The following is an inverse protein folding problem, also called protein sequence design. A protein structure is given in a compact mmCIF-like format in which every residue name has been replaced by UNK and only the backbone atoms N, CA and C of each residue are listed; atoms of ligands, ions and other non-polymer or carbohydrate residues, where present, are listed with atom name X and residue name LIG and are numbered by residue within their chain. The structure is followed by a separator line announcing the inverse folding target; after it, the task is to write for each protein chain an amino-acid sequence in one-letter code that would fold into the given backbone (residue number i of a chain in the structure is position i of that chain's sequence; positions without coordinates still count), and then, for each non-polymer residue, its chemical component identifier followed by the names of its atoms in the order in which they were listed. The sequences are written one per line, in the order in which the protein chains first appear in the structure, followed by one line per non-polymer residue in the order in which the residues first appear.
data_IF_066396127038
#
_entry.id   IF_066396127038
#
_cell.length_a   1.000
_cell.length_b   1.000
_cell.length_c   1.000
_cell.angle_alpha   90.00
_cell.angle_beta   90.00
_cell.angle_gamma   90.00
#
_symmetry.space_group_name_H-M   'P 1'
#
loop_
_entity.id
_entity.type
_entity.pdbx_description
1 polymer ?
#
# COMPACT_ATOMS: atom_id res chain seq x y z
N UNK A 1 -10.12 53.97 -35.84
CA UNK A 1 -8.74 54.23 -34.90
C UNK A 1 -8.58 52.13 -34.36
N UNK A 2 -7.81 52.21 -35.06
CA UNK A 2 -7.12 51.84 -36.83
C UNK A 2 -6.01 50.37 -36.76
N UNK A 3 -6.77 50.06 -37.61
CA UNK A 3 -6.07 49.80 -39.19
C UNK A 3 -5.20 48.55 -39.49
N UNK A 4 -4.93 47.90 -40.30
CA UNK A 4 -4.26 46.62 -40.93
C UNK A 4 -4.73 45.44 -40.58
N UNK A 5 -5.08 44.32 -42.02
CA UNK A 5 -4.96 44.61 -43.01
C UNK A 5 -6.07 43.19 -44.04
N UNK A 6 -6.94 44.09 -45.13
CA UNK A 6 -7.39 43.42 -46.06
C UNK A 6 -6.38 41.99 -46.48
N UNK A 7 -7.88 41.29 -46.47
CA UNK A 7 -9.00 40.97 -47.36
C UNK A 7 -8.09 40.28 -48.75
N UNK A 8 -8.71 39.29 -49.22
CA UNK A 8 -8.79 38.51 -50.66
C UNK A 8 -8.92 37.62 -50.91
N UNK A 9 -10.37 36.64 -50.53
CA UNK A 9 -10.82 36.69 -51.12
C UNK A 9 -10.71 35.92 -52.86
N UNK A 10 -11.67 34.11 -52.86
CA UNK A 10 -11.52 33.47 -53.77
C UNK A 10 -12.05 34.38 -55.02
N UNK A 11 -11.63 33.52 -56.59
CA UNK A 11 -13.09 33.61 -57.47
C UNK A 11 -12.66 33.69 -58.88
N UNK A 12 -12.40 33.17 -59.43
CA UNK A 12 -13.40 33.19 -61.70
C UNK A 12 -12.61 33.54 -62.52
N UNK A 13 -12.40 32.56 -63.10
CA UNK A 13 -12.27 32.44 -64.80
C UNK A 13 -11.74 32.98 -65.67
N UNK A 14 -11.18 32.46 -66.42
CA UNK A 14 -11.62 31.96 -68.38
C UNK A 14 -11.29 30.08 -68.68
N UNK A 15 -11.66 30.16 -69.39
CA UNK A 15 -12.44 29.71 -70.73
C UNK A 15 -11.27 29.78 -71.49
N UNK A 16 -11.17 28.86 -72.62
CA UNK A 16 -10.93 28.20 -73.56
C UNK A 16 -9.93 29.00 -74.81
N UNK A 17 -9.13 28.25 -74.94
CA UNK A 17 -8.25 27.91 -76.62
C UNK A 17 -8.14 28.71 -77.35
N UNK A 18 -7.20 28.90 -78.48
CA UNK A 18 -6.23 27.99 -78.76
C UNK A 18 -5.15 28.20 -79.18
N UNK A 19 -3.87 27.30 -79.42
CA UNK A 19 -3.55 26.95 -80.79
C UNK A 19 -1.77 27.32 -80.57
N UNK A 20 -0.97 26.41 -79.85
CA UNK A 20 0.00 25.95 -81.18
C UNK A 20 0.84 27.17 -81.35
N UNK A 21 2.99 26.27 -80.52
CA UNK A 21 3.84 26.69 -81.26
C UNK A 21 4.88 25.86 -80.41
N UNK A 22 5.77 25.17 -81.39
CA UNK A 22 6.69 24.28 -80.92
C UNK A 22 8.20 24.79 -79.73
N UNK A 23 9.08 23.62 -79.43
CA UNK A 23 9.76 23.96 -78.29
C UNK A 23 10.90 24.57 -77.58
N UNK A 24 10.70 25.02 -76.88
CA UNK A 24 12.58 25.93 -76.47
C UNK A 24 12.64 25.13 -75.21
N UNK A 25 13.42 24.10 -74.56
CA UNK A 25 13.86 23.48 -73.46
C UNK A 25 14.36 24.79 -72.79
N UNK A 26 13.96 25.26 -71.79
CA UNK A 26 14.13 25.92 -70.39
C UNK A 26 14.80 25.10 -69.56
N UNK A 27 16.12 25.10 -68.98
CA UNK A 27 16.63 24.90 -67.97
C UNK A 27 15.78 24.32 -66.50
N UNK A 28 15.97 23.09 -66.20
CA UNK A 28 15.52 22.46 -65.23
C UNK A 28 15.90 22.56 -64.15
N UNK A 29 15.45 23.14 -62.96
CA UNK A 29 15.88 23.69 -61.80
C UNK A 29 15.21 22.42 -60.54
N UNK A 30 16.50 21.72 -60.05
CA UNK A 30 16.42 20.47 -59.76
C UNK A 30 15.28 20.55 -58.36
N UNK A 31 14.16 20.12 -58.14
CA UNK A 31 13.49 19.81 -57.03
C UNK A 31 13.64 19.67 -56.05
N UNK A 32 13.45 20.35 -54.85
CA UNK A 32 14.36 20.53 -53.70
C UNK A 32 13.72 19.06 -52.88
N UNK A 33 14.68 18.59 -52.60
CA UNK A 33 13.85 16.90 -51.48
C UNK A 33 13.71 17.32 -50.21
N UNK A 34 12.38 17.54 -49.53
CA UNK A 34 12.02 18.19 -48.41
C UNK A 34 12.51 16.46 -47.39
N UNK A 35 13.85 17.24 -46.75
CA UNK A 35 14.11 16.06 -45.74
C UNK A 35 12.84 16.10 -44.64
N UNK A 36 12.30 15.04 -44.40
CA UNK A 36 11.48 14.99 -42.93
C UNK A 36 12.25 15.37 -42.05
N UNK A 37 11.97 16.42 -41.43
CA UNK A 37 11.83 17.43 -39.36
C UNK A 37 11.96 15.81 -38.67
N UNK A 38 13.18 15.64 -39.14
CA UNK A 38 13.93 14.39 -37.39
C UNK A 38 13.09 15.05 -36.44
N UNK A 39 11.88 14.44 -35.40
CA UNK A 39 11.55 14.72 -34.12
C UNK A 39 12.56 14.29 -33.62
N UNK A 40 13.01 15.55 -32.84
CA UNK A 40 14.05 15.66 -31.70
C UNK A 40 13.97 14.25 -31.12
N UNK A 41 14.93 13.81 -30.68
CA UNK A 41 15.03 12.68 -29.35
C UNK A 41 14.93 13.13 -27.96
N UNK A 42 14.33 14.03 -27.79
CA UNK A 42 14.27 14.95 -26.55
C UNK A 42 13.09 14.97 -25.89
N UNK A 43 11.43 14.39 -26.65
CA UNK A 43 10.64 14.38 -26.66
C UNK A 43 10.27 13.06 -25.83
N UNK A 44 11.03 12.16 -25.84
CA UNK A 44 10.97 10.65 -24.74
C UNK A 44 11.89 10.59 -23.95
N UNK A 45 11.62 9.97 -22.80
CA UNK A 45 12.58 8.97 -21.43
C UNK A 45 13.52 8.42 -22.29
N UNK A 46 14.84 8.84 -21.79
CA UNK A 46 16.07 7.68 -22.74
C UNK A 46 16.04 6.36 -22.96
N UNK A 47 16.15 5.90 -23.86
CA UNK A 47 16.30 4.14 -23.56
C UNK A 47 16.61 3.37 -22.58
N UNK A 48 17.67 4.00 -21.85
CA UNK A 48 18.67 3.53 -20.91
C UNK A 48 17.64 4.29 -19.69
N UNK A 49 16.65 4.64 -19.25
CA UNK A 49 15.79 5.42 -18.04
C UNK A 49 15.45 3.67 -17.34
N UNK A 50 16.06 3.54 -16.54
CA UNK A 50 15.00 2.19 -15.80
C UNK A 50 13.66 2.77 -14.99
N UNK A 51 12.58 2.63 -15.42
CA UNK A 51 11.21 2.93 -14.80
C UNK A 51 11.23 2.15 -14.00
N UNK A 52 9.68 2.61 -13.12
CA UNK A 52 9.14 1.12 -12.18
C UNK A 52 8.42 0.57 -12.78
N UNK A 53 8.33 -0.89 -12.60
CA UNK A 53 6.78 -1.67 -12.92
C UNK A 53 5.84 -1.20 -12.87
N UNK A 54 5.33 -1.04 -14.05
CA UNK A 54 3.78 -0.48 -14.10
C UNK A 54 2.66 -1.69 -13.30
N UNK A 55 2.59 -1.94 -12.45
CA UNK A 55 1.30 -2.38 -11.99
C UNK A 55 0.09 -2.15 -12.54
N UNK A 56 -0.78 -1.22 -12.67
CA UNK A 56 -1.83 -0.87 -13.04
C UNK A 56 -1.88 -1.31 -14.69
N UNK A 57 -0.79 -1.19 -15.50
CA UNK A 57 -0.87 -1.92 -17.23
C UNK A 57 -0.80 -2.87 -17.26
N UNK A 58 0.20 -3.87 -16.08
CA UNK A 58 -0.07 -4.94 -15.86
C UNK A 58 -1.56 -5.80 -15.59
N UNK A 59 -1.66 -5.09 -14.46
CA UNK A 59 -3.43 -5.46 -13.95
C UNK A 59 -4.80 -5.07 -14.95
N UNK A 60 -4.66 -4.40 -16.28
CA UNK A 60 -5.22 -4.01 -16.58
C UNK A 60 -5.15 -4.81 -18.38
N UNK A 61 -3.80 -5.56 -18.06
CA UNK A 61 -4.03 -6.21 -19.69
C UNK A 61 -3.45 -5.68 -20.90
N UNK A 62 -2.97 -4.00 -20.29
CA UNK A 62 -2.67 -2.99 -21.31
C UNK A 62 -1.50 -3.38 -22.00
N UNK A 63 -1.43 -3.55 -23.05
CA UNK A 63 0.40 -3.25 -24.27
C UNK A 63 1.16 -2.32 -23.63
N UNK A 64 2.46 -2.86 -23.47
CA UNK A 64 3.43 -1.95 -22.82
C UNK A 64 3.21 -0.66 -23.63
N UNK A 65 3.68 0.56 -22.80
CA UNK A 65 3.15 2.00 -23.89
C UNK A 65 4.65 1.96 -24.89
N UNK A 66 5.40 1.48 -24.80
CA UNK A 66 6.64 1.18 -25.43
C UNK A 66 7.07 -0.23 -26.77
N UNK A 67 7.30 0.16 -27.67
CA UNK A 67 7.94 -0.83 -28.48
C UNK A 67 8.82 -1.67 -27.88
N UNK A 68 9.20 -2.48 -26.96
CA UNK A 68 10.74 -3.47 -26.38
C UNK A 68 11.65 -3.49 -27.89
N UNK A 69 12.74 -3.00 -27.35
CA UNK A 69 13.65 -2.75 -28.71
C UNK A 69 14.17 -4.11 -28.94
N UNK A 70 13.77 -4.78 -28.55
CA UNK A 70 13.61 -6.73 -29.26
C UNK A 70 12.63 -6.70 -30.59
N UNK A 71 11.22 -5.91 -30.75
CA UNK A 71 11.05 -6.06 -31.77
C UNK A 71 11.40 -5.54 -33.04
N UNK A 72 12.12 -4.50 -33.11
CA UNK A 72 12.48 -3.54 -34.23
C UNK A 72 13.59 -4.32 -35.16
N UNK A 73 14.79 -5.29 -33.87
CA UNK A 73 16.11 -5.80 -34.77
C UNK A 73 15.31 -6.78 -35.39
N UNK A 74 14.36 -7.51 -35.81
CA UNK A 74 13.72 -8.84 -36.22
C UNK A 74 13.79 -9.26 -37.66
N UNK A 75 14.31 -7.87 -37.97
CA UNK A 75 14.27 -7.98 -39.57
C UNK A 75 15.57 -8.59 -40.56
N UNK A 76 16.43 -8.05 -39.93
CA UNK A 76 18.13 -8.09 -40.23
C UNK A 76 19.18 -8.88 -39.29
N UNK A 77 18.84 -10.64 -39.12
CA UNK A 77 19.79 -10.79 -38.70
C UNK A 77 20.23 -12.14 -39.61
N UNK A 78 21.33 -11.97 -40.28
CA UNK A 78 22.03 -13.42 -40.95
C UNK A 78 22.56 -14.22 -39.77
N UNK A 79 22.18 -15.61 -40.05
CA UNK A 79 22.57 -16.91 -39.59
C UNK A 79 24.35 -16.75 -39.99
N UNK A 80 24.91 -16.60 -38.66
CA UNK A 80 26.46 -16.73 -38.99
C UNK A 80 26.84 -18.23 -38.19
N UNK A 81 27.41 -18.82 -38.94
CA UNK A 81 28.59 -20.63 -37.80
C UNK A 81 29.44 -19.86 -37.79
N UNK A 82 29.56 -19.71 -36.23
CA UNK A 82 30.79 -19.60 -35.34
C UNK A 82 30.42 -19.38 -33.83
N UNK A 83 31.04 -20.46 -33.29
CA UNK A 83 30.85 -20.66 -31.78
C UNK A 83 31.45 -19.40 -30.82
N UNK A 84 31.25 -19.09 -29.87
CA UNK A 84 31.70 -18.12 -28.66
C UNK A 84 30.08 -17.63 -28.40
N UNK A 85 29.95 -17.50 -27.14
CA UNK A 85 28.77 -17.61 -25.91
C UNK A 85 28.62 -16.04 -25.66
N UNK A 86 27.56 -15.41 -26.66
CA UNK A 86 26.66 -14.52 -26.14
C UNK A 86 25.33 -14.25 -25.95
N UNK A 87 25.10 -13.84 -25.41
CA UNK A 87 23.46 -14.03 -24.72
C UNK A 87 22.42 -13.79 -25.75
N UNK A 88 22.35 -14.92 -26.39
CA UNK A 88 20.82 -14.73 -27.29
C UNK A 88 19.43 -15.09 -26.35
N UNK A 89 18.43 -14.98 -27.06
CA UNK A 89 17.02 -14.38 -26.71
C UNK A 89 16.67 -15.02 -26.11
N UNK A 90 15.52 -14.67 -24.55
CA UNK A 90 14.56 -15.85 -23.85
C UNK A 90 14.27 -16.48 -24.84
N UNK A 91 14.93 -17.82 -24.84
CA UNK A 91 13.62 -18.85 -25.66
C UNK A 91 12.29 -18.86 -25.32
N UNK A 92 11.42 -18.77 -26.11
CA UNK A 92 10.04 -18.72 -26.35
C UNK A 92 9.79 -19.72 -25.23
N UNK A 93 9.17 -19.63 -23.82
CA UNK A 93 9.06 -20.53 -23.08
C UNK A 93 7.96 -21.13 -23.53
N UNK A 94 8.01 -22.34 -23.85
CA UNK A 94 7.39 -23.46 -24.28
C UNK A 94 6.54 -24.13 -22.71
N UNK A 95 5.24 -22.88 -22.70
CA UNK A 95 3.98 -23.69 -21.58
C UNK A 95 3.64 -24.11 -21.76
N UNK A 96 4.31 -25.44 -21.49
CA UNK A 96 3.08 -26.70 -21.25
C UNK A 96 1.62 -26.52 -20.84
N UNK A 97 0.81 -27.11 -21.82
CA UNK A 97 -0.41 -26.59 -21.57
C UNK A 97 -0.66 -27.98 -20.49
N UNK A 98 -1.30 -27.32 -19.07
CA UNK A 98 -1.99 -28.68 -18.81
C UNK A 98 -2.96 -29.80 -18.72
N UNK A 99 -2.43 -30.71 -18.06
CA UNK A 99 -3.51 -31.99 -19.11
C UNK A 99 -4.69 -31.89 -18.02
N UNK A 100 -5.61 -32.46 -18.74
CA UNK A 100 -7.21 -32.28 -18.54
C UNK A 100 -7.42 -32.79 -16.73
N UNK A 101 -6.64 -33.87 -16.09
CA UNK A 101 -6.37 -34.30 -15.04
C UNK A 101 -5.98 -32.77 -14.04
N UNK A 102 -4.93 -32.23 -14.42
CA UNK A 102 -4.47 -31.38 -13.88
C UNK A 102 -5.19 -30.17 -13.80
N UNK A 103 -6.28 -30.05 -14.98
CA UNK A 103 -6.83 -28.62 -14.47
C UNK A 103 -8.00 -28.61 -13.63
N UNK A 104 -8.65 -30.16 -13.74
CA UNK A 104 -9.91 -30.69 -12.38
C UNK A 104 -9.19 -30.67 -11.14
N UNK A 105 -7.97 -31.10 -10.53
CA UNK A 105 -7.03 -30.82 -9.75
C UNK A 105 -6.87 -29.76 -9.00
N UNK A 106 -6.81 -29.04 -10.33
CA UNK A 106 -6.54 -27.24 -9.85
C UNK A 106 -7.39 -26.54 -9.68
N UNK A 107 -8.52 -26.70 -10.03
CA UNK A 107 -10.09 -26.19 -9.86
C UNK A 107 -10.44 -25.52 -8.38
N UNK A 108 -10.05 -26.64 -7.46
CA UNK A 108 -9.94 -25.98 -5.76
C UNK A 108 -9.25 -24.52 -5.20
N UNK A 109 -7.93 -25.10 -6.32
CA UNK A 109 -6.75 -24.17 -5.56
C UNK A 109 -6.84 -22.77 -6.49
N UNK A 110 -7.39 -23.00 -7.31
CA UNK A 110 -7.91 -21.65 -8.26
C UNK A 110 -8.87 -20.78 -7.77
N UNK A 111 -10.41 -21.98 -7.17
CA UNK A 111 -11.44 -21.17 -6.74
C UNK A 111 -10.81 -20.04 -5.47
N UNK A 112 -10.03 -20.93 -4.46
CA UNK A 112 -9.23 -20.49 -2.89
C UNK A 112 -8.45 -18.89 -3.43
N UNK A 113 -7.69 -19.22 -4.21
CA UNK A 113 -6.90 -17.90 -5.16
C UNK A 113 -7.55 -17.19 -5.15
N UNK A 114 -8.71 -17.34 -6.22
CA UNK A 114 -9.82 -16.17 -6.60
C UNK A 114 -10.79 -15.62 -5.18
N UNK A 115 -11.10 -16.46 -4.21
CA UNK A 115 -11.46 -15.81 -2.89
C UNK A 115 -10.85 -14.97 -2.37
N UNK A 116 -9.27 -15.22 -2.05
CA UNK A 116 -7.96 -14.48 -1.51
C UNK A 116 -7.79 -13.72 -2.00
N UNK A 117 -8.39 -13.13 -3.31
CA UNK A 117 -8.01 -11.78 -4.13
C UNK A 117 -9.55 -10.98 -4.27
N UNK A 118 -10.56 -11.66 -3.71
CA UNK A 118 -11.74 -10.69 -3.68
C UNK A 118 -11.80 -9.90 -3.26
N UNK A 119 -11.37 -9.75 -1.82
CA UNK A 119 -11.21 -8.35 -0.77
C UNK A 119 -10.45 -7.44 -1.79
N UNK A 120 -9.10 -8.02 -2.38
CA UNK A 120 -8.38 -6.87 -3.00
C UNK A 120 -8.76 -6.38 -4.56
N UNK A 121 -10.12 -7.08 -4.78
CA UNK A 121 -11.04 -6.80 -6.21
C UNK A 121 -11.74 -6.25 -5.89
N UNK A 122 -12.16 -5.74 -4.79
CA UNK A 122 -13.45 -4.98 -4.59
C UNK A 122 -13.18 -3.50 -4.35
N UNK A 123 -13.79 -2.37 -4.69
CA UNK A 123 -13.18 -0.96 -4.67
C UNK A 123 -13.70 -0.51 -3.48
N UNK A 124 -13.22 -0.93 -2.44
CA UNK A 124 -13.35 -0.66 -1.33
C UNK A 124 -13.02 1.16 -0.91
N UNK A 125 -14.11 2.13 0.01
CA UNK A 125 -13.79 3.01 0.24
C UNK A 125 -12.01 3.21 0.95
N UNK A 126 -11.38 4.13 1.16
CA UNK A 126 -9.82 4.49 1.55
C UNK A 126 -10.44 3.99 2.82
N UNK A 127 -9.60 3.16 3.90
CA UNK A 127 -9.71 2.79 4.98
C UNK A 127 -9.83 4.08 6.11
N UNK A 128 -9.28 5.33 5.86
CA UNK A 128 -9.56 6.52 6.73
C UNK A 128 -11.51 6.77 6.32
N UNK A 129 -11.74 6.96 4.83
CA UNK A 129 -13.14 6.79 4.44
C UNK A 129 -13.84 6.00 5.00
N UNK A 130 -14.11 4.86 4.84
CA UNK A 130 -14.49 3.80 5.72
C UNK A 130 -14.67 4.00 7.44
N UNK A 131 -13.53 4.14 7.93
CA UNK A 131 -13.72 4.74 9.43
C UNK A 131 -14.83 5.73 9.50
N UNK A 132 -14.36 6.76 8.97
CA UNK A 132 -15.43 8.09 9.28
C UNK A 132 -17.02 7.57 9.23
N UNK A 133 -17.24 6.64 7.96
CA UNK A 133 -18.66 6.56 7.71
C UNK A 133 -19.01 5.61 8.42
N UNK A 134 -18.22 4.44 9.24
CA UNK A 134 -18.79 3.69 10.44
C UNK A 134 -19.01 4.54 11.63
N UNK A 135 -18.04 5.40 12.00
CA UNK A 135 -17.68 6.01 13.01
C UNK A 135 -18.91 6.99 13.34
N UNK A 136 -19.12 7.90 12.01
CA UNK A 136 -20.56 8.65 11.88
C UNK A 136 -21.68 7.92 12.06
N UNK A 137 -21.79 6.70 11.48
CA UNK A 137 -23.22 5.79 11.31
C UNK A 137 -23.13 5.36 12.76
N UNK A 138 -22.33 5.28 13.76
CA UNK A 138 -22.47 4.83 15.72
C UNK A 138 -22.54 5.75 16.01
N UNK A 139 -22.29 7.07 15.41
CA UNK A 139 -22.61 8.49 16.34
C UNK A 139 -24.18 8.35 16.20
N UNK A 140 -24.52 8.27 15.05
CA UNK A 140 -25.98 8.58 14.09
C UNK A 140 -26.66 7.80 15.27
N UNK A 141 -26.79 6.15 15.06
CA UNK A 141 -27.61 5.34 15.80
C UNK A 141 -27.86 5.45 17.31
N UNK A 142 -26.55 5.94 18.01
CA UNK A 142 -26.35 6.22 19.37
C UNK A 142 -27.21 7.29 19.45
N UNK A 143 -27.33 8.66 18.77
CA UNK A 143 -28.27 9.80 18.62
C UNK A 143 -29.89 9.41 18.54
N UNK A 144 -29.96 8.40 17.48
CA UNK A 144 -31.09 7.78 17.47
C UNK A 144 -32.15 7.29 18.60
N UNK A 145 -31.31 6.53 19.60
CA UNK A 145 -31.40 5.42 20.73
C UNK A 145 -31.99 6.15 21.69
N UNK A 146 -30.91 7.81 21.54
CA UNK A 146 -31.09 8.47 22.72
C UNK A 146 -32.21 9.57 22.56
N UNK A 147 -32.46 9.99 21.77
CA UNK A 147 -33.83 10.55 21.03
C UNK A 147 -34.98 9.51 21.19
N UNK A 148 -34.78 8.45 21.05
CA UNK A 148 -35.95 7.23 21.79
C UNK A 148 -36.25 7.40 23.12
N UNK A 149 -35.20 7.42 23.24
CA UNK A 149 -35.12 7.50 25.25
C UNK A 149 -35.94 8.34 25.41
N UNK A 150 -35.43 9.68 25.29
CA UNK A 150 -36.09 11.34 25.77
C UNK A 150 -37.23 11.23 25.14
N UNK A 151 -37.72 10.55 24.14
CA UNK A 151 -39.26 10.83 23.96
C UNK A 151 -40.32 9.86 24.42
N UNK A 152 -39.76 8.71 25.04
CA UNK A 152 -40.16 7.60 26.25
C UNK A 152 -40.73 7.90 27.15
N UNK A 153 -39.42 9.15 27.97
CA UNK A 153 -39.64 9.54 29.09
C UNK A 153 -41.34 10.10 29.26
N UNK A 154 -42.02 8.90 30.10
CA UNK A 154 -43.10 9.34 30.41
C UNK A 154 -43.49 10.99 31.27
N UNK A 155 -44.21 11.19 31.19
CA UNK A 155 -44.92 12.80 31.71
C UNK A 155 -44.95 12.67 33.02
N UNK A 156 -45.21 11.46 33.50
CA UNK A 156 -45.51 10.88 34.76
C UNK A 156 -45.03 11.52 35.83
N UNK A 157 -43.28 11.69 35.40
CA UNK A 157 -42.17 11.89 36.27
C UNK A 157 -42.26 13.68 36.61
N UNK A 158 -43.05 14.40 36.27
CA UNK A 158 -43.26 15.66 35.85
C UNK A 158 -44.56 16.65 36.75
N UNK A 159 -44.96 15.52 37.28
CA UNK A 159 -46.39 16.10 37.89
C UNK A 159 -46.81 15.36 38.40
N UNK A 160 -47.35 15.70 40.43
CA UNK A 160 -47.72 15.32 41.16
C UNK A 160 -49.02 14.05 40.88
N UNK A 161 -49.62 14.35 39.82
CA UNK A 161 -51.54 14.26 39.49
C UNK A 161 -51.19 12.96 39.41
N UNK A 162 -50.28 12.50 38.47
CA UNK A 162 -49.92 10.86 37.86
C UNK A 162 -50.04 9.27 38.90
N UNK A 163 -49.41 9.62 40.26
CA UNK A 163 -49.13 8.74 41.07
C UNK A 163 -49.85 7.66 40.90
N UNK A 164 -51.71 7.67 40.31
CA UNK A 164 -52.66 6.65 40.38
C UNK A 164 -52.73 5.69 39.49
N UNK A 165 -52.00 6.13 38.45
CA UNK A 165 -52.05 5.38 36.94
C UNK A 165 -51.27 4.80 36.33
N UNK A 166 -49.84 4.67 37.37
CA UNK A 166 -48.29 4.25 36.71
C UNK A 166 -48.27 2.85 36.05
N UNK A 167 -49.11 1.75 36.26
CA UNK A 167 -48.50 0.23 35.91
C UNK A 167 -49.29 -0.30 34.86
N UNK A 168 -49.98 0.50 33.71
CA UNK A 168 -50.53 0.21 32.93
C UNK A 168 -49.91 0.39 31.11
N UNK A 169 -48.09 0.93 31.24
CA UNK A 169 -48.03 1.30 30.09
C UNK A 169 -46.64 1.13 29.74
N UNK A 170 -46.17 0.17 30.52
CA UNK A 170 -44.21 0.29 30.55
C UNK A 170 -44.30 -1.02 29.89
N UNK A 171 -43.28 -0.51 29.24
CA UNK A 171 -43.04 -1.68 27.94
C UNK A 171 -41.72 -2.51 28.42
N UNK A 172 -42.70 -4.38 28.80
CA UNK A 172 -41.10 -4.99 29.44
C UNK A 172 -39.73 -5.44 29.29
N UNK A 173 -39.92 -4.54 27.22
CA UNK A 173 -38.66 -4.81 26.65
C UNK A 173 -38.63 -3.44 26.27
N UNK A 174 -37.02 -2.58 26.67
CA UNK A 174 -36.84 -1.29 26.04
C UNK A 174 -35.88 -1.50 25.25
N UNK A 175 -35.59 -1.26 24.33
CA UNK A 175 -34.65 -1.70 22.84
C UNK A 175 -33.49 -1.34 23.12
N UNK A 176 -33.84 0.16 23.35
CA UNK A 176 -32.92 1.14 23.61
C UNK A 176 -31.42 0.41 24.48
N UNK A 177 -31.85 -0.11 25.57
CA UNK A 177 -30.82 -0.43 26.57
C UNK A 177 -29.48 -1.62 25.90
N UNK A 178 -30.49 -2.73 25.00
CA UNK A 178 -29.39 -3.59 24.57
C UNK A 178 -28.80 -2.46 23.49
N UNK A 179 -29.35 -2.08 22.79
CA UNK A 179 -28.54 -1.57 21.67
C UNK A 179 -27.19 -0.18 22.04
N UNK A 180 -27.63 1.02 23.29
CA UNK A 180 -26.72 1.34 23.96
C UNK A 180 -25.32 0.35 24.40
N UNK A 181 -25.60 -0.57 24.98
CA UNK A 181 -24.78 -1.53 25.42
C UNK A 181 -24.04 -2.18 24.47
N UNK A 182 -24.28 -2.69 23.13
CA UNK A 182 -23.95 -3.41 21.90
C UNK A 182 -23.06 -2.07 21.53
N UNK A 183 -23.57 -0.37 21.30
CA UNK A 183 -22.28 0.11 20.92
C UNK A 183 -21.50 0.44 21.74
N UNK A 184 -21.36 0.54 23.02
CA UNK A 184 -20.65 0.79 24.08
C UNK A 184 -19.22 -0.65 23.82
N UNK A 185 -20.15 -1.49 23.36
CA UNK A 185 -19.35 -2.94 23.63
C UNK A 185 -17.82 -2.93 22.26
N UNK A 186 -18.93 -2.53 20.81
CA UNK A 186 -18.52 -2.50 19.72
C UNK A 186 -16.85 -1.23 19.65
N UNK A 187 -17.48 -0.01 20.68
CA UNK A 187 -16.36 0.96 20.35
C UNK A 187 -15.30 0.50 21.44
N UNK A 188 -15.17 -0.51 22.40
CA UNK A 188 -14.70 -0.93 23.95
C UNK A 188 -13.68 -1.99 22.62
N UNK A 189 -14.38 -3.10 21.93
CA UNK A 189 -13.72 -3.89 21.05
C UNK A 189 -12.36 -3.53 19.92
N UNK A 190 -13.15 -2.57 19.28
CA UNK A 190 -12.32 -1.67 18.77
C UNK A 190 -10.99 -0.90 19.33
N UNK A 191 -11.26 -0.38 20.46
CA UNK A 191 -10.06 -0.26 21.10
C UNK A 191 -9.34 -1.04 21.79
N UNK A 192 -9.73 -2.42 22.02
CA UNK A 192 -9.27 -3.48 22.47
C UNK A 192 -8.74 -4.33 21.43
N UNK A 193 -8.80 -4.31 20.52
CA UNK A 193 -8.42 -4.61 18.76
C UNK A 193 -7.27 -3.69 18.36
N UNK A 194 -7.61 -2.68 18.45
CA UNK A 194 -6.45 -1.16 18.65
C UNK A 194 -5.27 -1.75 19.46
N UNK A 195 -5.32 -1.72 20.36
CA UNK A 195 -4.48 -1.42 21.48
C UNK A 195 -4.07 -3.26 21.72
N UNK A 196 -4.26 -4.54 21.15
CA UNK A 196 -3.29 -5.50 21.28
C UNK A 196 -3.09 -6.19 19.62
N UNK A 197 -3.80 -5.19 18.49
CA UNK A 197 -2.95 -6.02 17.19
C UNK A 197 -1.94 -5.83 16.69
N UNK A 198 -0.91 -6.36 17.34
CA UNK A 198 0.67 -6.43 16.95
C UNK A 198 1.12 -7.61 16.10
N UNK A 199 2.36 -7.39 15.20
CA UNK A 199 2.44 -7.69 14.64
C UNK A 199 4.47 -8.38 14.69
N UNK A 200 4.34 -9.84 14.61
CA UNK A 200 5.52 -10.46 14.68
C UNK A 200 6.72 -10.37 13.47
N UNK A 201 7.52 -9.96 13.64
CA UNK A 201 8.82 -9.48 12.91
C UNK A 201 10.09 -10.68 13.22
N UNK A 202 10.61 -11.34 12.70
CA UNK A 202 11.27 -12.22 12.37
C UNK A 202 12.70 -11.80 11.94
N UNK A 203 14.23 -11.64 12.89
CA UNK A 203 15.57 -11.16 12.28
C UNK A 203 16.15 -12.39 12.53
N UNK A 204 16.86 -12.68 10.74
CA UNK A 204 17.42 -13.65 10.75
C UNK A 204 18.86 -13.57 10.81
N UNK A 205 19.42 -12.00 10.56
CA UNK A 205 20.50 -12.09 10.12
C UNK A 205 21.22 -11.41 11.46
N UNK A 206 20.19 -10.99 12.68
CA UNK A 206 21.02 -10.26 13.70
C UNK A 206 21.25 -11.31 14.49
N UNK A 207 22.77 -11.39 15.47
CA UNK A 207 23.24 -12.27 16.33
C UNK A 207 22.76 -11.69 18.01
N UNK A 208 23.20 -10.34 17.94
CA UNK A 208 22.59 -10.02 19.06
C UNK A 208 21.66 -9.33 19.48
N UNK A 209 21.45 -9.06 20.77
CA UNK A 209 20.04 -9.23 21.21
C UNK A 209 19.44 -7.40 20.82
N UNK A 210 18.24 -7.38 20.37
CA UNK A 210 17.61 -6.15 20.09
C UNK A 210 17.05 -5.65 21.36
N UNK A 211 17.58 -4.45 21.78
CA UNK A 211 17.12 -3.62 22.83
C UNK A 211 16.32 -3.05 23.12
N UNK A 212 14.75 -4.20 22.62
CA UNK A 212 12.91 -4.00 23.34
C UNK A 212 12.71 -4.60 24.19
N UNK A 213 11.41 -4.02 24.94
CA UNK A 213 10.99 -5.33 25.97
C UNK A 213 10.23 -6.21 25.14
N UNK A 214 10.11 -6.21 24.10
CA UNK A 214 9.31 -6.83 23.18
C UNK A 214 9.95 -7.51 22.35
N UNK A 215 11.51 -8.00 22.06
CA UNK A 215 12.18 -9.14 21.69
C UNK A 215 12.56 -9.86 22.84
N UNK A 216 12.19 -11.12 21.50
CA UNK A 216 12.69 -12.16 22.52
C UNK A 216 13.05 -13.23 21.39
N UNK A 217 14.16 -14.40 21.60
CA UNK A 217 14.33 -15.52 20.62
C UNK A 217 13.54 -16.53 20.76
N UNK A 218 13.18 -16.97 19.83
CA UNK A 218 12.39 -18.10 19.32
C UNK A 218 13.26 -19.42 18.28
N UNK A 219 12.77 -20.70 18.34
CA UNK A 219 13.22 -21.31 17.50
C UNK A 219 12.91 -21.03 16.06
N UNK A 220 13.94 -21.13 15.05
CA UNK A 220 13.32 -20.86 13.67
C UNK A 220 11.82 -20.98 13.19
N UNK A 221 10.59 -20.73 12.90
CA UNK A 221 10.04 -21.47 12.48
C UNK A 221 10.32 -22.08 11.24
N UNK A 222 10.12 -23.18 11.24
CA UNK A 222 10.11 -24.27 10.69
C UNK A 222 8.62 -24.41 9.83
N UNK A 223 8.85 -24.47 8.06
CA UNK A 223 7.81 -24.47 7.24
C UNK A 223 6.97 -25.42 7.77
N UNK A 224 5.67 -25.24 7.80
CA UNK A 224 4.76 -26.07 8.36
C UNK A 224 4.45 -27.20 7.81
N UNK A 225 4.76 -28.96 7.72
CA UNK A 225 4.77 -29.62 6.78
C UNK A 225 3.41 -29.38 6.17
N UNK A 226 3.38 -29.88 4.78
CA UNK A 226 2.27 -29.78 4.60
C UNK A 226 0.84 -30.53 5.04
N UNK A 227 -0.51 -29.77 4.52
CA UNK A 227 -1.44 -30.39 5.16
C UNK A 227 -1.64 -31.92 5.25
N UNK A 228 -1.51 -32.42 4.26
CA UNK A 228 -1.65 -33.92 4.21
C UNK A 228 -0.47 -34.51 4.94
N UNK A 229 0.59 -34.45 5.68
CA UNK A 229 1.65 -34.82 6.32
C UNK A 229 1.12 -34.57 7.77
N UNK A 230 0.69 -33.36 8.08
CA UNK A 230 -0.36 -32.85 9.42
C UNK A 230 -0.88 -33.59 9.65
N UNK A 231 -2.05 -34.15 8.92
CA UNK A 231 -2.75 -35.43 8.90
C UNK A 231 -2.77 -36.31 9.02
N UNK A 232 -1.68 -36.46 8.29
CA UNK A 232 -1.60 -38.06 8.32
C UNK A 232 -0.84 -38.50 9.25
N UNK A 233 -0.04 -37.93 10.05
CA UNK A 233 0.85 -37.70 11.29
C UNK A 233 0.10 -38.15 12.54
N UNK A 234 -1.39 -36.94 12.24
CA UNK A 234 -2.03 -36.66 13.55
C UNK A 234 -2.95 -37.95 13.67
N UNK A 235 -3.09 -38.61 12.53
CA UNK A 235 -4.22 -39.79 12.43
C UNK A 235 -3.08 -40.83 12.47
N UNK A 236 -2.07 -41.36 12.14
CA UNK A 236 -1.31 -42.09 12.90
C UNK A 236 -1.14 -41.91 13.98
N UNK A 237 -0.97 -40.84 15.00
CA UNK A 237 -0.90 -40.52 16.03
C UNK A 237 -1.84 -41.08 16.83
N UNK A 238 -3.40 -40.94 16.75
CA UNK A 238 -4.72 -41.05 16.78
C UNK A 238 -4.77 -42.77 17.26
N UNK A 239 -4.47 -43.30 15.69
CA UNK A 239 -4.17 -44.93 15.48
C UNK A 239 -3.52 -45.15 16.70
N UNK A 240 -2.16 -44.95 16.69
CA UNK A 240 -1.24 -45.56 17.81
C UNK A 240 -1.58 -45.20 19.07
N UNK A 241 -2.35 -44.40 19.17
CA UNK A 241 -3.30 -44.43 20.79
C UNK A 241 -3.97 -45.30 20.82
N UNK A 242 -5.11 -45.06 20.04
CA UNK A 242 -6.27 -45.76 19.86
C UNK A 242 -5.77 -47.65 20.03
N UNK A 243 -4.63 -47.84 19.19
CA UNK A 243 -3.79 -49.56 19.40
C UNK A 243 -3.39 -49.53 20.88
N UNK A 244 -2.65 -48.62 21.30
CA UNK A 244 -2.26 -48.48 22.60
C UNK A 244 -3.12 -48.58 23.88
N UNK A 245 -3.88 -47.87 23.65
CA UNK A 245 -5.19 -48.05 24.75
C UNK A 245 -5.85 -49.48 24.67
N UNK A 246 -6.22 -49.98 23.66
CA UNK A 246 -6.78 -51.36 23.27
C UNK A 246 -5.60 -52.23 23.97
N UNK A 247 -4.43 -52.26 23.71
CA UNK A 247 -3.52 -53.10 24.22
C UNK A 247 -2.73 -53.18 25.76
N UNK A 248 -3.51 -51.79 26.20
CA UNK A 248 -3.10 -51.60 27.75
C UNK A 248 -1.63 -51.34 27.83
N UNK A 249 -1.25 -50.75 26.36
CA UNK A 249 0.76 -50.31 26.85
C UNK A 249 0.52 -49.02 27.48
N UNK A 250 0.72 -48.29 28.46
CA UNK A 250 0.86 -47.31 29.37
C UNK A 250 1.95 -46.30 28.10
N UNK A 251 1.67 -44.58 28.12
CA UNK A 251 1.74 -43.92 27.40
C UNK A 251 3.11 -43.87 27.99
N UNK A 252 4.64 -43.87 27.50
CA UNK A 252 5.76 -43.97 28.02
C UNK A 252 5.45 -42.36 27.59
N UNK A 253 5.78 -41.08 28.62
CA UNK A 253 6.66 -40.19 28.32
C UNK A 253 7.52 -40.20 27.60
N UNK A 254 7.31 -40.03 26.21
CA UNK A 254 8.47 -39.48 25.28
C UNK A 254 9.12 -38.72 25.70
N UNK A 255 10.15 -38.85 26.33
CA UNK A 255 11.29 -37.72 26.37
C UNK A 255 11.12 -36.06 25.15
N UNK A 256 11.16 -35.38 25.39
CA UNK A 256 10.86 -34.36 24.06
C UNK A 256 12.42 -34.31 23.99
N UNK A 257 13.32 -35.16 23.49
CA UNK A 257 14.55 -35.62 24.21
C UNK A 257 15.09 -34.39 22.30
N UNK A 258 15.68 -33.09 22.86
CA UNK A 258 17.04 -32.98 22.72
C UNK A 258 17.37 -32.29 21.34
N UNK A 259 16.03 -33.09 20.04
CA UNK A 259 16.26 -32.20 18.79
C UNK A 259 16.10 -30.54 18.80
N UNK A 260 15.73 -30.30 19.62
CA UNK A 260 15.61 -28.67 19.66
C UNK A 260 16.75 -27.82 19.77
N UNK A 261 17.58 -28.35 20.25
CA UNK A 261 18.93 -28.31 20.38
C UNK A 261 19.95 -27.14 19.25
N UNK A 262 19.50 -27.99 18.13
CA UNK A 262 20.05 -27.25 16.66
C UNK A 262 18.96 -26.23 15.72
N UNK A 263 17.49 -26.39 16.70
CA UNK A 263 17.11 -25.14 16.12
C UNK A 263 17.74 -23.78 16.05
N UNK A 264 17.93 -22.76 14.91
CA UNK A 264 18.76 -21.71 15.00
C UNK A 264 18.19 -21.24 15.29
N UNK A 265 18.40 -20.62 16.51
CA UNK A 265 17.42 -18.98 17.33
C UNK A 265 17.60 -18.10 16.36
N UNK A 266 15.75 -17.64 16.32
CA UNK A 266 15.85 -16.42 15.54
C UNK A 266 15.52 -15.59 16.08
N UNK A 267 15.70 -13.76 16.16
CA UNK A 267 15.26 -13.29 17.13
C UNK A 267 14.11 -12.52 16.77
N UNK A 268 12.92 -12.54 17.37
CA UNK A 268 11.37 -12.12 17.23
C UNK A 268 11.36 -11.25 17.86
N UNK A 269 10.44 -9.80 16.73
CA UNK A 269 10.13 -8.67 17.73
C UNK A 269 8.82 -8.66 17.31
N UNK A 270 8.00 -8.31 18.38
CA UNK A 270 6.45 -8.31 18.47
C UNK A 270 6.53 -6.53 18.65
N UNK A 271 5.77 -6.26 17.54
CA UNK A 271 6.09 -4.69 16.60
C UNK A 271 4.35 -4.31 17.07
N UNK A 272 3.94 -3.25 17.49
CA UNK A 272 2.94 -2.75 17.14
C UNK A 272 2.36 -2.06 16.56
N UNK A 273 1.21 -2.55 15.25
CA UNK A 273 1.01 -1.96 13.85
C UNK A 273 -0.31 -1.57 13.82
N UNK A 274 -0.67 -0.33 14.26
CA UNK A 274 -2.31 -0.18 14.30
C UNK A 274 -2.51 0.10 12.75
N UNK A 275 -3.57 -0.68 11.95
CA UNK A 275 -4.36 0.06 10.68
C UNK A 275 -4.80 0.61 11.15
N UNK A 276 -4.68 1.44 9.60
CA UNK A 276 -5.34 3.07 9.38
C UNK A 276 -6.83 2.92 9.81
N UNK A 277 -7.78 2.07 9.54
CA UNK A 277 -8.79 2.04 9.87
C UNK A 277 -9.36 2.16 10.77
N UNK A 278 -8.70 0.99 12.17
CA UNK A 278 -9.05 1.22 13.28
C UNK A 278 -8.54 2.26 14.45
N UNK A 279 -7.60 2.64 14.11
CA UNK A 279 -6.79 4.10 14.95
C UNK A 279 -8.04 5.37 14.18
N UNK A 280 -8.15 5.17 13.02
CA UNK A 280 -9.27 6.46 12.56
C UNK A 280 -10.69 6.44 13.13
N UNK A 281 -11.19 5.18 13.22
CA UNK A 281 -12.25 4.49 13.69
C UNK A 281 -12.06 5.05 15.10
N UNK A 282 -11.36 4.53 15.91
CA UNK A 282 -11.14 5.39 17.10
C UNK A 282 -10.77 6.44 17.62
N UNK A 283 -10.32 7.52 16.77
CA UNK A 283 -10.61 9.07 16.95
C UNK A 283 -11.63 9.56 16.72
N UNK A 284 -12.75 8.88 15.99
CA UNK A 284 -14.17 9.31 15.41
C UNK A 284 -14.69 8.87 16.66
N UNK A 285 -14.79 8.03 16.83
CA UNK A 285 -15.80 7.20 17.47
C UNK A 285 -15.33 6.34 18.55
N UNK A 286 -14.71 7.01 20.04
CA UNK A 286 -14.00 6.18 20.85
C UNK A 286 -14.71 5.62 22.02
N UNK A 287 -14.41 4.69 22.94
CA UNK A 287 -15.66 4.15 24.27
C UNK A 287 -16.30 5.66 25.17
N UNK A 288 -14.76 6.48 25.18
CA UNK A 288 -15.41 7.49 25.70
C UNK A 288 -16.29 8.08 25.34
N UNK A 289 -16.58 8.41 23.70
CA UNK A 289 -17.89 8.59 22.80
C UNK A 289 -19.35 8.27 23.01
N UNK A 290 -18.78 6.85 23.44
CA UNK A 290 -20.06 5.67 23.64
C UNK A 290 -20.63 6.38 25.19
N UNK A 291 -19.81 6.26 26.22
CA UNK A 291 -20.34 7.24 27.10
C UNK A 291 -20.51 8.44 27.41
N UNK A 292 -20.19 9.52 26.90
CA UNK A 292 -20.55 10.83 26.85
C UNK A 292 -21.97 10.89 26.12
N UNK A 293 -22.32 9.61 25.14
CA UNK A 293 -23.96 9.64 24.87
C UNK A 293 -24.56 9.58 26.06
N UNK A 294 -24.09 8.93 26.50
CA UNK A 294 -25.23 8.20 28.18
C UNK A 294 -25.44 9.52 29.06
N UNK A 295 -24.49 10.23 29.20
CA UNK A 295 -24.63 11.91 29.58
C UNK A 295 -25.13 12.70 28.87
N UNK A 296 -25.71 12.60 28.14
CA UNK A 296 -26.29 13.49 26.89
C UNK A 296 -28.04 13.42 27.16
N UNK A 297 -28.35 14.83 27.21
CA UNK A 297 -29.36 14.92 27.97
C UNK A 297 -29.73 16.60 27.23
N UNK A 298 -31.10 16.82 27.08
CA UNK A 298 -31.65 18.23 26.28
C UNK A 298 -31.36 19.82 26.78
N UNK A 299 -31.11 19.60 28.02
CA UNK A 299 -30.65 20.60 29.05
C UNK A 299 -28.61 21.05 28.67
N UNK A 300 -28.06 19.54 28.51
CA UNK A 300 -26.85 19.72 28.27
C UNK A 300 -25.79 19.25 26.81
N UNK A 301 -26.58 19.29 26.05
CA UNK A 301 -26.29 18.63 24.83
C UNK A 301 -25.24 19.82 23.94
N UNK A 302 -25.17 20.91 24.01
CA UNK A 302 -24.21 21.76 23.70
C UNK A 302 -22.85 21.10 24.02
N UNK A 303 -22.76 21.39 25.55
CA UNK A 303 -21.44 20.68 26.31
C UNK A 303 -20.85 19.48 25.82
N UNK A 304 -22.11 18.36 25.70
CA UNK A 304 -21.76 16.74 25.51
C UNK A 304 -21.37 16.89 24.01
N UNK A 305 -21.80 17.45 23.24
CA UNK A 305 -21.52 18.03 21.55
C UNK A 305 -19.37 18.69 21.74
N UNK A 306 -19.52 19.63 22.46
CA UNK A 306 -18.51 20.93 22.50
C UNK A 306 -17.58 19.58 22.99
N UNK A 307 -17.87 18.31 23.79
CA UNK A 307 -16.77 17.82 24.62
C UNK A 307 -16.20 16.32 23.68
N UNK A 308 -17.62 15.76 23.08
CA UNK A 308 -17.34 15.00 22.00
C UNK A 308 -16.47 15.23 20.71
N UNK A 309 -16.86 16.77 20.34
CA UNK A 309 -15.19 17.01 19.36
C UNK A 309 -14.00 17.66 19.91
N UNK A 310 -14.16 18.00 21.25
CA UNK A 310 -12.64 18.17 21.70
C UNK A 310 -12.46 16.80 21.74
N UNK A 311 -12.70 15.93 22.67
CA UNK A 311 -12.07 14.71 22.49
C UNK A 311 -11.53 13.81 21.08
N UNK A 312 -12.30 14.12 20.49
CA UNK A 312 -11.84 13.37 18.57
C UNK A 312 -11.02 14.42 17.82
N UNK A 313 -11.14 15.86 17.84
CA UNK A 313 -10.11 16.52 18.29
C UNK A 313 -8.44 16.40 18.34
N UNK A 314 -8.20 16.24 20.00
CA UNK A 314 -7.40 15.58 20.71
C UNK A 314 -6.97 14.66 20.68
N UNK A 315 -7.61 13.40 20.26
CA UNK A 315 -6.88 12.08 19.65
C UNK A 315 -6.62 12.19 18.31
N UNK A 316 -7.45 12.88 17.23
CA UNK A 316 -6.62 13.06 16.07
C UNK A 316 -5.17 13.57 16.20
N UNK A 317 -5.37 15.13 16.86
CA UNK A 317 -3.88 15.73 17.05
C UNK A 317 -2.73 15.14 17.72
N UNK A 318 -3.10 13.89 18.61
CA UNK A 318 -2.15 12.97 19.31
C UNK A 318 -1.44 12.05 18.36
N UNK A 319 -2.68 11.58 17.40
CA UNK A 319 -2.01 10.34 17.00
C UNK A 319 -1.26 11.00 14.91
N UNK A 320 -1.74 12.20 14.48
CA UNK A 320 -1.00 12.62 13.68
C UNK A 320 0.28 12.89 14.13
N UNK A 321 0.41 13.97 15.31
CA UNK A 321 1.92 14.64 15.51
C UNK A 321 2.52 12.90 15.82
N UNK A 322 2.15 12.26 16.09
CA UNK A 322 2.85 10.85 17.28
C UNK A 322 3.41 10.31 15.58
N UNK A 323 2.78 10.24 14.82
CA UNK A 323 2.54 9.43 13.30
C UNK A 323 3.80 10.48 12.85
N UNK A 324 3.84 11.55 12.73
CA UNK A 324 4.60 12.55 11.81
C UNK A 324 6.15 12.17 12.97
N UNK A 325 6.48 11.87 14.46
CA UNK A 325 7.21 12.15 14.66
C UNK A 325 8.26 10.55 14.64
N UNK A 326 7.27 9.60 14.60
CA UNK A 326 7.19 7.87 13.69
C UNK A 326 8.28 8.39 12.77
N UNK A 327 7.43 9.26 11.62
CA UNK A 327 8.17 9.10 10.01
C UNK A 327 9.78 9.54 9.95
N UNK A 328 9.60 11.02 11.29
CA UNK A 328 10.37 11.65 10.82
C UNK A 328 12.05 10.85 11.77
N UNK A 329 11.94 10.06 13.00
CA UNK A 329 12.69 9.05 13.15
C UNK A 329 13.21 8.19 12.41
N UNK A 330 12.31 7.23 11.30
CA UNK A 330 13.11 6.66 10.53
C UNK A 330 13.78 7.35 9.46
N UNK A 331 13.08 8.51 8.87
CA UNK A 331 13.85 9.34 7.87
C UNK A 331 15.39 9.46 8.83
N UNK A 332 15.35 9.94 9.65
CA UNK A 332 16.30 10.67 10.19
C UNK A 332 18.04 8.96 10.69
N UNK A 333 16.88 7.67 10.75
CA UNK A 333 17.52 6.53 10.60
C UNK A 333 18.04 5.86 9.40
N UNK A 334 17.29 6.45 8.62
CA UNK A 334 17.79 5.91 6.70
C UNK A 334 18.66 6.77 6.56
N UNK A 335 18.64 7.54 6.87
CA UNK A 335 19.74 8.82 6.08
C UNK A 335 21.15 8.75 7.19
N UNK A 336 21.21 8.49 7.94
CA UNK A 336 22.35 8.49 9.04
C UNK A 336 22.84 6.84 7.97
N UNK A 337 22.23 6.31 8.27
CA UNK A 337 22.21 4.97 7.23
C UNK A 337 23.27 5.53 6.10
N UNK A 338 22.42 6.30 5.28
CA UNK A 338 22.85 6.38 4.03
C UNK A 338 24.15 7.15 3.40
N UNK A 339 24.33 8.20 4.62
CA UNK A 339 25.82 8.67 5.00
C UNK A 339 26.73 7.65 5.15
N UNK A 340 26.28 7.06 6.10
CA UNK A 340 27.41 6.21 6.96
C UNK A 340 27.77 4.92 5.49
N UNK A 341 27.01 4.62 4.85
CA UNK A 341 27.21 3.72 3.68
C UNK A 341 28.51 4.64 2.11
N UNK A 342 27.64 5.59 2.23
CA UNK A 342 28.24 6.40 1.16
C UNK A 342 29.96 6.94 1.45
N UNK A 343 30.03 7.16 2.84
CA UNK A 343 31.53 7.53 3.54
C UNK A 343 32.36 6.10 3.85
N UNK A 344 31.56 5.59 4.19
CA UNK A 344 32.83 4.10 4.47
C UNK A 344 32.25 2.76 3.86
N UNK A 345 31.15 2.58 3.36
CA UNK A 345 30.93 1.55 2.56
C UNK A 345 31.14 1.19 1.05
N UNK A 346 30.64 2.11 0.69
CA UNK A 346 30.76 2.64 -0.74
C UNK A 346 31.39 4.03 -1.39
N UNK A 347 32.32 4.14 -0.90
CA UNK A 347 32.89 5.20 -0.89
C UNK A 347 33.19 5.49 -2.79
N UNK A 348 32.85 7.13 -3.24
CA UNK A 348 33.38 6.95 -4.29
C UNK A 348 35.03 7.13 -4.97
N UNK A 349 34.93 6.17 -5.47
CA UNK A 349 36.78 5.26 -5.85
C UNK A 349 37.46 6.63 -6.95
N UNK A 350 36.02 7.05 -8.11
CA UNK A 350 37.06 8.31 -8.47
C UNK A 350 35.99 9.28 -8.49
N UNK A 351 36.41 10.16 -7.24
CA UNK A 351 35.49 11.71 -7.27
C UNK A 351 36.18 12.46 -8.49
N UNK A 352 35.33 12.89 -9.45
CA UNK A 352 35.80 14.15 -10.27
C UNK A 352 36.88 15.09 -9.15
N UNK A 353 37.79 15.15 -9.91
CA UNK A 353 38.82 16.19 -9.12
C UNK A 353 39.13 17.53 -9.84
N UNK A 354 39.10 18.74 -10.06
CA UNK A 354 39.39 20.28 -10.42
C UNK A 354 40.48 19.75 -10.21
N UNK A 355 41.58 20.06 -11.22
CA UNK A 355 42.89 20.61 -11.03
C UNK A 355 43.28 21.67 -11.10
N UNK A 356 43.59 22.33 -10.22
CA UNK A 356 43.78 24.05 -9.46
C UNK A 356 45.17 24.16 -10.02
N UNK A 357 45.65 24.82 -11.08
CA UNK A 357 47.16 25.45 -11.02
C UNK A 357 47.32 26.19 -10.30
N UNK A 358 47.87 26.66 -9.29
CA UNK A 358 48.27 27.79 -8.48
C UNK A 358 49.54 28.27 -9.73
N UNK A 359 49.28 29.06 -10.26
CA UNK A 359 50.40 30.15 -10.94
C UNK A 359 50.69 31.71 -9.81
N UNK A 360 51.51 31.25 -8.89
CA UNK A 360 51.89 32.75 -8.48
C UNK A 360 52.27 33.69 -9.39
N UNK A 361 51.27 34.54 -9.29
CA UNK A 361 51.85 36.01 -9.99
C UNK A 361 52.83 36.46 -9.76
N UNK A 362 53.62 37.23 -10.76
CA UNK A 362 55.05 37.55 -11.04
C UNK A 362 54.66 38.96 -10.02
N UNK A 363 53.65 39.72 -9.84
CA UNK A 363 53.33 41.49 -9.38
C UNK A 363 53.73 40.83 -7.74
N UNK A 364 53.23 39.60 -7.22
CA UNK A 364 53.66 39.21 -5.85
C UNK A 364 55.18 39.25 -5.14
N UNK A 365 56.01 39.20 -6.13
CA UNK A 365 57.89 39.46 -5.90
C UNK A 365 57.81 40.71 -5.42
N UNK A 366 57.99 41.22 -3.90
CA UNK A 366 58.42 42.48 -3.75
C UNK A 366 60.14 42.37 -4.17
N UNK A 367 60.54 43.23 -5.18
CA UNK A 367 61.71 43.45 -5.13
C UNK A 367 62.38 44.02 -3.94
N UNK A 368 63.24 43.28 -3.24
CA UNK A 368 64.06 44.17 -1.76
C UNK A 368 64.58 45.32 -2.45
N UNK A 369 64.99 45.50 -3.56
CA UNK A 369 66.33 45.97 -3.52
C UNK A 369 66.24 47.37 -4.87
N UNK A 370 65.09 47.91 -4.57
CA UNK A 370 64.78 49.09 -5.63
C UNK A 370 64.24 50.29 -3.85
N UNK A 371 65.76 50.59 -3.72
CA UNK A 371 65.71 51.87 -2.64
C UNK A 371 66.63 52.97 -3.49
#
# INVERSE_FOLDING_TARGET
MDLRRLAQTNNATAVSSPRQATPATQPSTPKRTAYPIATSPLLGPSLSASRPFDWEAARSHRPPPYPSPVIAKRKAARKSEAGVGTLGAPTKRVVRKKSLCERLTSIPSRIAFEISIFPNNVPLPSPKTSAWLVGGLMHFLHFCVRVSQVRNVPDTDVGWEDMFHEDNDVSWFDWTVPVTALLVALASFNALFLFTHTKLYHMHAQPDPVSSPHARFVAAPADPPPLARRLRTQAWRAAAAAWRFLLGIGTSAASRSSAAESARRVQELEVWTPDARELALFCVYSPVHALLWTAWNSGNWILVACAMAGVSAQLRALTETYQALLKDRAIIAAEVMHEYDEKFVYPRVNPVRKDAAVMTNQAEIVNIWED
#
